data_IF_406424617443
#
_entry.id   IF_406424617443
#
_cell.length_a   1.000
_cell.length_b   1.000
_cell.length_c   1.000
_cell.angle_alpha   90.00
_cell.angle_beta   90.00
_cell.angle_gamma   90.00
#
_symmetry.space_group_name_H-M   'P 1'
#
loop_
_entity.id
_entity.type
_entity.pdbx_description
1 polymer ?
#
# COMPACT_ATOMS: atom_id res chain seq x y z
N UNK A 1 -8.82 9.79 -13.35
CA UNK A 1 -8.48 8.23 -13.72
C UNK A 1 -9.63 7.69 -13.72
N UNK A 2 -10.02 6.78 -14.61
CA UNK A 2 -11.38 5.72 -14.31
C UNK A 2 -10.81 3.89 -13.94
N UNK A 3 -10.18 3.47 -13.23
CA UNK A 3 -9.48 1.82 -13.14
C UNK A 3 -10.68 0.36 -13.10
N UNK A 4 -10.48 0.47 -14.57
CA UNK A 4 -11.46 -1.05 -15.19
C UNK A 4 -11.51 -1.51 -13.93
N UNK A 5 -10.42 -2.35 -12.99
CA UNK A 5 -10.96 -3.11 -11.32
C UNK A 5 -12.27 -2.85 -10.95
N UNK A 6 -12.69 -1.35 -10.95
CA UNK A 6 -14.23 -1.00 -10.29
C UNK A 6 -14.85 -1.40 -11.12
N UNK A 7 -14.89 -1.68 -12.34
CA UNK A 7 -15.71 -2.10 -13.39
C UNK A 7 -17.16 -0.89 -13.25
N UNK A 8 -16.89 0.23 -13.45
CA UNK A 8 -18.09 1.03 -13.81
C UNK A 8 -18.54 1.43 -14.89
N UNK A 9 -20.04 1.33 -14.86
CA UNK A 9 -20.42 2.05 -16.13
C UNK A 9 -20.13 2.58 -16.60
N UNK A 10 -19.94 3.05 -17.76
CA UNK A 10 -19.81 4.64 -18.45
C UNK A 10 -20.14 5.93 -18.24
N UNK A 11 -21.39 5.17 -17.91
CA UNK A 11 -23.12 6.41 -17.40
C UNK A 11 -22.46 6.81 -16.06
N UNK A 12 -21.55 6.22 -15.16
CA UNK A 12 -20.92 6.79 -14.31
C UNK A 12 -19.97 7.47 -13.86
N UNK A 13 -19.04 7.41 -15.29
CA UNK A 13 -18.17 8.54 -15.28
C UNK A 13 -18.26 10.00 -14.89
N UNK A 14 -17.02 10.84 -14.98
CA UNK A 14 -17.04 12.08 -14.31
C UNK A 14 -17.73 12.48 -15.57
N UNK A 15 -18.87 14.13 -15.51
CA UNK A 15 -19.27 14.23 -16.74
C UNK A 15 -18.80 15.66 -17.14
N UNK A 16 -17.32 15.89 -16.64
CA UNK A 16 -16.35 17.47 -16.90
C UNK A 16 -15.37 17.10 -16.55
N UNK A 17 -14.32 17.03 -17.46
CA UNK A 17 -12.85 17.47 -17.09
C UNK A 17 -12.42 16.31 -18.03
N UNK A 18 -10.90 15.77 -18.42
CA UNK A 18 -10.42 15.11 -19.37
C UNK A 18 -10.60 13.51 -18.33
N UNK A 19 -10.99 12.56 -19.06
CA UNK A 19 -11.00 11.25 -18.47
C UNK A 19 -10.03 10.39 -19.28
N UNK A 20 -9.24 9.92 -18.00
CA UNK A 20 -8.47 8.63 -18.47
C UNK A 20 -9.08 7.76 -18.27
N UNK A 21 -9.57 5.97 -19.21
CA UNK A 21 -10.19 5.24 -19.03
C UNK A 21 -8.81 4.22 -19.59
N UNK A 22 -8.47 2.92 -19.73
CA UNK A 22 -7.92 2.29 -20.27
C UNK A 22 -9.03 0.88 -19.72
N UNK A 23 -8.48 -0.73 -20.53
CA UNK A 23 -8.86 -1.58 -20.24
C UNK A 23 -7.40 -2.33 -19.39
N UNK A 24 -6.35 -1.97 -19.54
CA UNK A 24 -5.51 -2.29 -18.77
C UNK A 24 -5.70 -2.62 -17.30
N UNK A 25 -5.65 -3.79 -16.36
CA UNK A 25 -5.44 -4.19 -15.32
C UNK A 25 -4.47 -4.56 -14.46
N UNK A 26 -3.12 -4.37 -15.23
CA UNK A 26 -1.81 -4.41 -14.19
C UNK A 26 -1.31 -2.42 -14.40
N UNK A 27 -0.90 -2.56 -12.68
CA UNK A 27 -0.99 -1.10 -12.47
C UNK A 27 0.70 -0.57 -13.40
N UNK A 28 1.09 -1.19 -13.82
CA UNK A 28 2.22 -0.68 -14.42
C UNK A 28 1.88 -0.34 -16.00
N UNK A 29 1.40 -1.20 -16.73
CA UNK A 29 0.66 -0.27 -18.17
C UNK A 29 -0.68 0.40 -18.07
N UNK A 30 -1.34 0.24 -16.83
CA UNK A 30 -2.12 1.25 -16.84
C UNK A 30 -1.70 2.61 -16.63
N UNK A 31 -0.85 2.99 -15.51
CA UNK A 31 -0.28 4.13 -15.27
C UNK A 31 0.87 4.82 -16.21
N UNK A 32 1.60 3.62 -16.99
CA UNK A 32 2.95 3.93 -18.31
C UNK A 32 2.06 4.27 -19.62
N UNK A 33 0.36 4.07 -19.79
CA UNK A 33 -0.42 4.42 -20.55
C UNK A 33 -1.31 6.07 -20.40
N UNK A 34 -1.40 6.14 -19.11
CA UNK A 34 -1.82 7.58 -18.58
C UNK A 34 -0.57 8.38 -18.70
N UNK A 35 1.08 8.23 -18.65
CA UNK A 35 1.74 8.91 -18.65
C UNK A 35 2.48 9.06 -20.26
N UNK A 36 2.28 7.90 -20.97
CA UNK A 36 2.40 8.15 -22.33
C UNK A 36 1.80 9.30 -22.88
N UNK A 37 0.42 10.09 -22.85
CA UNK A 37 -0.99 10.60 -22.63
C UNK A 37 -0.49 11.72 -22.26
N UNK A 38 -0.38 12.09 -21.09
CA UNK A 38 -0.07 13.15 -20.46
C UNK A 38 1.20 13.67 -19.73
N UNK A 39 2.07 13.04 -19.67
CA UNK A 39 3.29 13.37 -19.37
C UNK A 39 4.03 14.90 -19.40
N UNK A 40 3.69 14.99 -21.10
CA UNK A 40 3.98 16.58 -21.29
C UNK A 40 3.48 17.63 -20.44
N UNK A 41 1.85 17.54 -19.96
CA UNK A 41 1.36 18.22 -19.38
C UNK A 41 1.57 18.09 -18.06
N UNK A 42 2.15 17.28 -16.84
CA UNK A 42 2.50 17.23 -15.55
C UNK A 42 3.93 17.58 -15.82
N UNK A 43 4.72 17.58 -16.44
CA UNK A 43 6.25 18.46 -16.23
C UNK A 43 6.32 19.96 -15.60
N UNK A 44 6.73 20.07 -14.68
CA UNK A 44 6.88 21.36 -14.35
C UNK A 44 5.77 21.90 -13.61
N UNK A 45 4.67 21.27 -13.55
CA UNK A 45 3.80 21.43 -12.98
C UNK A 45 3.50 20.93 -11.44
N UNK A 46 2.60 21.93 -10.70
CA UNK A 46 2.59 21.63 -9.55
C UNK A 46 1.01 20.27 -9.54
N UNK A 47 1.39 19.09 -8.93
CA UNK A 47 0.40 18.02 -9.38
C UNK A 47 -0.38 17.87 -7.67
N UNK A 48 -1.66 17.85 -7.68
CA UNK A 48 -2.39 17.19 -6.76
C UNK A 48 -2.92 15.84 -6.93
N UNK A 49 -3.14 15.13 -6.26
CA UNK A 49 -3.57 13.82 -6.60
C UNK A 49 -4.67 13.47 -5.17
N UNK A 50 -5.95 12.84 -5.81
CA UNK A 50 -6.75 12.40 -4.79
C UNK A 50 -6.93 10.83 -4.76
N UNK A 51 -5.97 10.69 -3.60
CA UNK A 51 -5.82 9.21 -3.59
C UNK A 51 -6.96 8.10 -2.73
N UNK A 52 -7.68 8.70 -2.55
CA UNK A 52 -8.67 8.15 -2.30
C UNK A 52 -9.55 6.73 -2.68
N UNK A 53 -9.43 6.81 -4.09
CA UNK A 53 -10.17 6.11 -5.03
C UNK A 53 -8.94 5.02 -5.83
N UNK A 54 -7.69 5.03 -5.52
CA UNK A 54 -6.73 4.14 -6.18
C UNK A 54 -7.01 3.37 -4.98
N UNK A 55 -6.37 2.16 -5.87
CA UNK A 55 -5.70 0.57 -5.28
C UNK A 55 -4.51 0.91 -4.98
N UNK A 56 -3.83 -0.30 -3.91
CA UNK A 56 -2.84 0.03 -3.38
C UNK A 56 -2.00 0.03 -4.39
N UNK A 57 -1.83 -0.95 -5.37
CA UNK A 57 -0.07 -1.21 -6.19
C UNK A 57 -0.37 -0.09 -6.99
N UNK A 58 -1.85 0.27 -7.43
CA UNK A 58 -1.73 1.71 -8.51
C UNK A 58 -0.97 3.02 -7.83
N UNK A 59 -1.44 3.10 -6.42
CA UNK A 59 -1.08 4.30 -6.04
C UNK A 59 0.44 3.97 -6.02
N UNK A 60 1.29 2.97 -5.43
CA UNK A 60 2.76 2.38 -5.21
C UNK A 60 3.24 3.04 -5.93
N UNK A 61 2.79 2.41 -7.69
CA UNK A 61 3.33 2.46 -8.59
C UNK A 61 3.62 3.73 -8.98
N UNK A 62 2.56 4.80 -9.19
CA UNK A 62 2.03 6.11 -9.47
C UNK A 62 3.41 6.99 -8.73
N UNK A 63 3.61 6.68 -7.37
CA UNK A 63 4.82 7.68 -6.92
C UNK A 63 6.09 7.46 -7.27
N UNK A 64 6.52 6.05 -7.27
CA UNK A 64 7.74 5.55 -8.11
C UNK A 64 7.58 6.36 -9.53
N UNK A 65 6.88 6.30 -10.27
CA UNK A 65 6.45 6.93 -11.92
C UNK A 65 6.67 8.33 -11.69
N UNK A 66 6.12 9.06 -10.53
CA UNK A 66 6.56 10.57 -10.04
C UNK A 66 8.04 10.74 -10.43
N UNK A 67 8.64 10.08 -9.02
CA UNK A 67 10.33 9.89 -9.30
C UNK A 67 10.65 9.50 -10.41
N UNK A 68 10.54 8.98 -11.16
CA UNK A 68 10.89 8.31 -12.40
C UNK A 68 10.98 9.44 -13.22
N UNK A 69 9.35 10.22 -13.57
CA UNK A 69 10.21 11.35 -14.21
C UNK A 69 9.85 12.75 -13.52
N UNK A 70 10.60 12.77 -12.71
CA UNK A 70 11.14 13.70 -12.12
C UNK A 70 10.36 14.82 -11.23
N UNK A 71 8.92 14.02 -11.18
CA UNK A 71 7.97 14.74 -10.32
C UNK A 71 7.93 14.47 -8.94
N UNK A 72 9.21 15.51 -8.07
CA UNK A 72 9.84 15.23 -6.85
C UNK A 72 8.69 15.37 -5.81
N UNK A 73 7.90 16.31 -6.11
CA UNK A 73 7.06 17.50 -5.20
C UNK A 73 5.41 17.21 -5.51
N UNK A 74 4.90 16.77 -4.95
CA UNK A 74 3.19 16.35 -5.07
C UNK A 74 2.35 16.52 -4.03
N UNK A 75 0.92 17.16 -4.04
CA UNK A 75 0.30 16.85 -2.73
C UNK A 75 -0.24 15.51 -2.84
N UNK A 76 -0.84 14.82 -2.19
CA UNK A 76 -1.53 13.64 -1.87
C UNK A 76 -2.65 13.88 -0.97
N UNK A 77 -3.51 13.79 -1.18
CA UNK A 77 -4.72 14.21 -0.65
C UNK A 77 -5.43 12.59 -0.45
N UNK A 78 -6.45 12.68 0.90
CA UNK A 78 -7.16 11.02 1.08
C UNK A 78 -7.90 11.82 2.32
N UNK A 79 -9.58 11.54 1.61
CA UNK A 79 -10.96 11.40 2.20
C UNK A 79 -10.97 10.43 2.71
N UNK A 80 -10.81 10.81 4.43
CA UNK A 80 -11.55 9.49 5.69
C UNK A 80 -13.09 9.39 5.15
N UNK A 81 -13.60 7.93 5.27
CA UNK A 81 -15.01 7.80 5.50
C UNK A 81 -15.03 7.59 6.58
N UNK A 82 -16.93 8.64 7.16
CA UNK A 82 -17.32 8.71 8.16
C UNK A 82 -17.18 7.04 9.06
N UNK A 83 -17.35 5.74 7.98
CA UNK A 83 -17.68 4.65 8.23
C UNK A 83 -17.53 3.60 7.05
N UNK A 84 -16.95 2.64 7.03
CA UNK A 84 -17.42 1.61 5.89
C UNK A 84 -18.65 1.15 6.12
N UNK A 85 -19.28 0.73 4.70
CA UNK A 85 -20.92 0.42 4.62
C UNK A 85 -20.97 -1.29 4.99
N UNK A 86 -20.03 -1.90 5.58
CA UNK A 86 -20.13 -3.44 5.69
C UNK A 86 -19.36 -3.69 6.93
N UNK A 87 -18.83 -2.54 7.79
CA UNK A 87 -18.08 -2.81 9.13
C UNK A 87 -17.10 -3.52 8.89
N UNK A 88 -17.10 -4.82 9.64
CA UNK A 88 -16.82 -6.20 9.86
C UNK A 88 -16.89 -7.18 8.43
N UNK A 89 -17.27 -6.95 7.80
CA UNK A 89 -17.69 -7.25 6.65
C UNK A 89 -17.21 -6.40 5.29
N UNK A 90 -16.71 -5.43 4.92
CA UNK A 90 -16.36 -5.39 4.41
C UNK A 90 -15.23 -5.68 3.53
N UNK A 91 -14.82 -6.12 2.27
CA UNK A 91 -13.96 -6.49 1.42
C UNK A 91 -13.92 -5.41 0.27
N UNK A 92 -12.18 -5.22 0.53
CA UNK A 92 -12.00 -4.61 -0.55
C UNK A 92 -11.67 -4.96 -2.31
N UNK A 93 -11.06 -6.40 -2.02
CA UNK A 93 -10.95 -7.34 -3.12
C UNK A 93 -12.57 -7.74 -3.89
N UNK A 94 -12.74 -7.70 -4.83
CA UNK A 94 -13.49 -8.58 -5.45
C UNK A 94 -13.46 -9.61 -6.44
N UNK A 95 -13.40 -11.18 -5.59
CA UNK A 95 -12.73 -12.26 -6.64
C UNK A 95 -11.91 -12.79 -5.31
N UNK A 96 -11.24 -13.95 -5.86
CA UNK A 96 -9.62 -14.55 -5.47
C UNK A 96 -8.76 -13.85 -5.96
N UNK A 97 -7.88 -13.77 -4.51
CA UNK A 97 -6.46 -13.30 -4.77
C UNK A 97 -5.92 -14.22 -6.39
N UNK A 98 -5.96 -13.88 -6.89
CA UNK A 98 -4.64 -14.50 -7.99
C UNK A 98 -3.60 -14.96 -8.37
N UNK A 99 -2.30 -13.67 -7.66
CA UNK A 99 -1.25 -13.65 -7.16
C UNK A 99 -0.72 -12.78 -6.29
N UNK A 100 0.43 -13.48 -5.65
CA UNK A 100 1.33 -12.78 -4.55
C UNK A 100 2.52 -12.29 -5.40
N UNK A 101 2.88 -10.78 -5.61
CA UNK A 101 4.16 -10.61 -6.14
C UNK A 101 4.36 -9.30 -5.88
N UNK A 102 5.68 -8.87 -6.37
CA UNK A 102 6.39 -7.70 -5.57
C UNK A 102 5.60 -6.35 -6.94
N UNK A 103 5.08 -5.43 -6.14
CA UNK A 103 4.60 -4.16 -7.61
C UNK A 103 5.41 -3.47 -7.99
N UNK A 104 5.38 -3.61 -9.30
CA UNK A 104 6.35 -2.94 -10.19
C UNK A 104 7.04 -1.74 -9.68
N UNK A 105 8.26 -1.16 -10.20
CA UNK A 105 8.89 -0.74 -9.27
C UNK A 105 9.79 -0.85 -7.72
N UNK A 106 8.88 -1.82 -7.27
CA UNK A 106 9.56 -2.11 -6.15
C UNK A 106 9.72 -3.28 -6.01
N UNK A 107 10.49 -3.95 -6.97
CA UNK A 107 10.70 -5.21 -7.08
C UNK A 107 12.10 -5.67 -6.16
N UNK A 108 12.88 -4.49 -5.84
CA UNK A 108 14.32 -4.95 -5.15
C UNK A 108 15.34 -5.90 -5.53
N UNK A 109 16.55 -5.73 -5.39
CA UNK A 109 17.07 -7.02 -5.45
C UNK A 109 17.37 -7.95 -4.51
N UNK A 110 16.68 -9.27 -4.74
CA UNK A 110 17.36 -9.87 -3.67
C UNK A 110 18.16 -10.29 -3.20
N UNK A 111 18.88 -10.81 -1.78
CA UNK A 111 19.70 -10.77 -1.83
C UNK A 111 19.96 -12.75 -2.14
N UNK A 112 20.98 -13.36 -2.42
CA UNK A 112 20.98 -14.76 -2.18
C UNK A 112 20.97 -15.47 -1.20
N UNK A 113 21.63 -14.64 0.27
CA UNK A 113 21.53 -15.43 1.73
C UNK A 113 20.09 -14.86 2.08
N UNK A 114 19.26 -16.27 2.66
CA UNK A 114 17.75 -16.12 3.26
C UNK A 114 18.08 -16.30 5.06
N UNK A 115 18.75 -16.00 5.10
CA UNK A 115 19.08 -16.12 6.72
C UNK A 115 18.52 -15.44 7.59
N UNK A 116 17.83 -14.16 7.04
CA UNK A 116 17.17 -13.33 7.73
C UNK A 116 16.06 -12.61 6.92
N UNK A 117 15.55 -13.35 6.06
CA UNK A 117 14.39 -12.34 5.80
C UNK A 117 13.07 -11.99 6.89
N UNK A 118 12.57 -10.82 6.10
CA UNK A 118 11.51 -10.21 7.15
C UNK A 118 10.71 -10.00 6.12
N UNK A 119 9.20 -10.40 6.41
CA UNK A 119 8.00 -9.85 6.57
C UNK A 119 6.74 -9.00 7.35
N UNK A 120 7.35 -7.69 6.91
CA UNK A 120 6.82 -6.89 7.40
C UNK A 120 5.24 -6.62 6.98
N UNK A 121 4.34 -6.95 7.65
CA UNK A 121 2.92 -6.53 7.42
C UNK A 121 1.83 -6.25 8.01
N UNK A 122 1.67 -4.26 7.34
CA UNK A 122 1.08 -3.57 7.52
C UNK A 122 -0.55 -4.02 7.50
N UNK A 123 -1.04 -3.96 9.02
CA UNK A 123 -2.23 -4.83 9.28
C UNK A 123 -3.43 -3.91 9.13
N UNK A 124 -4.33 -4.35 7.91
CA UNK A 124 -5.56 -3.79 7.70
C UNK A 124 -7.14 -4.64 8.06
N UNK A 125 -8.06 -4.37 7.30
CA UNK A 125 -9.42 -4.89 7.99
C UNK A 125 -9.28 -6.63 6.41
N UNK A 126 -9.03 -6.34 5.96
CA UNK A 126 -8.88 -7.81 4.75
C UNK A 126 -7.99 -8.96 5.35
N UNK A 127 -8.67 -10.00 5.78
CA UNK A 127 -7.76 -11.20 6.58
C UNK A 127 -7.45 -12.04 5.10
N UNK A 128 -7.97 -11.98 3.97
CA UNK A 128 -7.64 -13.20 3.16
C UNK A 128 -6.78 -12.86 2.51
N UNK A 129 -6.14 -10.88 2.35
CA UNK A 129 -5.23 -10.62 1.85
C UNK A 129 -4.24 -10.76 2.98
N UNK A 130 -4.21 -10.60 4.29
CA UNK A 130 -3.05 -11.12 5.14
C UNK A 130 -2.99 -12.86 5.01
N UNK A 131 -3.59 -13.65 5.24
CA UNK A 131 -3.16 -14.81 4.49
C UNK A 131 -2.43 -15.31 3.45
N UNK A 132 -2.43 -14.92 2.37
CA UNK A 132 -2.16 -15.20 1.19
C UNK A 132 -1.08 -14.88 1.11
N UNK A 133 -0.61 -13.20 2.03
CA UNK A 133 1.10 -12.91 2.00
C UNK A 133 1.94 -13.76 2.93
N UNK A 134 1.24 -13.82 3.93
CA UNK A 134 1.92 -15.03 4.87
C UNK A 134 2.09 -16.20 4.50
N UNK A 135 1.23 -16.59 3.82
CA UNK A 135 1.68 -17.99 3.17
C UNK A 135 2.43 -17.84 2.06
N UNK A 136 2.58 -16.94 1.39
CA UNK A 136 3.53 -16.40 0.04
C UNK A 136 5.14 -17.20 0.55
N UNK A 137 5.71 -15.92 2.24
CA UNK A 137 6.42 -15.67 2.21
C UNK A 137 6.28 -16.26 3.71
N UNK A 138 6.06 -17.60 4.54
CA UNK A 138 6.32 -18.57 4.94
C UNK A 138 7.73 -19.02 5.72
N UNK A 139 8.31 -18.93 5.11
CA UNK A 139 10.09 -18.81 5.36
C UNK A 139 10.54 -17.26 6.16
N UNK A 140 9.92 -16.36 6.16
CA UNK A 140 10.39 -15.03 6.20
C UNK A 140 9.66 -14.65 7.79
N UNK A 141 10.49 -13.91 8.79
CA UNK A 141 10.22 -13.78 9.43
C UNK A 141 9.33 -12.32 9.43
N UNK A 142 7.80 -12.82 9.98
CA UNK A 142 6.40 -12.29 10.19
C UNK A 142 7.15 -10.82 11.31
N UNK A 143 6.63 -9.85 10.90
CA UNK A 143 6.29 -8.77 11.97
C UNK A 143 5.19 -8.22 11.60
N UNK A 144 4.30 -7.25 12.96
CA UNK A 144 3.11 -6.90 12.36
C UNK A 144 3.16 -5.13 12.50
N UNK A 145 2.93 -4.67 11.93
CA UNK A 145 2.14 -3.28 11.84
C UNK A 145 0.87 -2.59 11.69
N UNK A 146 0.47 -2.11 12.91
CA UNK A 146 -0.93 -2.39 13.21
C UNK A 146 -0.93 -0.64 13.06
N UNK A 147 -2.68 -0.19 12.77
CA UNK A 147 -2.93 0.89 12.55
C UNK A 147 -3.47 1.39 14.04
N UNK A 148 -2.57 2.40 14.83
CA UNK A 148 -3.08 3.27 16.03
C UNK A 148 -2.42 4.65 15.90
N UNK A 149 -2.39 5.80 16.81
CA UNK A 149 -4.33 5.67 17.18
C UNK A 149 -4.80 4.91 15.46
N UNK A 150 -6.17 4.18 15.65
CA UNK A 150 -7.13 4.14 14.63
C UNK A 150 -7.92 5.47 13.89
N UNK A 151 -8.19 5.36 13.19
CA UNK A 151 -9.30 6.40 12.65
C UNK A 151 -10.15 6.70 13.78
N UNK A 152 -10.93 5.56 14.23
CA UNK A 152 -11.98 5.88 15.25
C UNK A 152 -11.39 4.31 16.18
N UNK A 153 -12.02 4.71 17.58
CA UNK A 153 -11.69 3.20 18.33
C UNK A 153 -12.43 1.92 17.92
N UNK A 154 -13.80 1.97 17.59
CA UNK A 154 -14.16 0.83 17.22
C UNK A 154 -13.71 -0.38 15.46
N UNK A 155 -13.05 0.94 14.80
CA UNK A 155 -12.20 0.19 14.10
C UNK A 155 -11.00 -0.33 14.20
N UNK A 156 -10.32 -0.33 15.28
CA UNK A 156 -9.08 -0.55 15.63
C UNK A 156 -9.50 -2.12 16.15
N UNK A 157 -10.91 -1.95 17.19
CA UNK A 157 -10.79 -3.47 17.62
C UNK A 157 -11.62 -4.40 16.72
N UNK A 158 -12.39 -3.99 15.67
CA UNK A 158 -12.28 -4.61 14.27
C UNK A 158 -11.26 -5.08 13.87
N UNK A 159 -10.54 -4.14 13.35
CA UNK A 159 -8.89 -4.62 12.68
C UNK A 159 -8.13 -5.72 13.60
N UNK A 160 -8.32 -5.79 14.79
CA UNK A 160 -7.82 -6.97 16.17
C UNK A 160 -8.65 -8.05 15.36
N UNK A 161 -9.66 -7.93 15.49
CA UNK A 161 -11.06 -9.40 15.48
C UNK A 161 -10.61 -9.61 14.12
N UNK A 162 -9.99 -9.05 13.10
CA UNK A 162 -10.23 -10.01 11.86
C UNK A 162 -8.85 -10.32 11.34
N UNK A 163 -7.68 -9.39 12.15
CA UNK A 163 -6.66 -10.03 11.71
C UNK A 163 -6.46 -11.46 12.59
N UNK A 164 -7.10 -11.90 13.94
CA UNK A 164 -7.24 -12.63 14.90
C UNK A 164 -8.05 -14.29 14.02
N UNK A 165 -8.42 -13.56 12.72
CA UNK A 165 -8.79 -14.64 11.77
C UNK A 165 -8.29 -15.15 10.89
N UNK A 166 -7.01 -14.67 10.77
CA UNK A 166 -6.31 -14.74 9.61
C UNK A 166 -5.48 -16.42 10.46
N UNK A 167 -4.82 -16.68 9.69
CA UNK A 167 -4.47 -18.39 9.91
C UNK A 167 -3.54 -18.29 10.97
N UNK A 168 -2.75 -19.12 11.46
CA UNK A 168 -1.81 -19.32 12.65
C UNK A 168 -0.71 -19.30 11.66
N UNK A 169 -0.64 -19.13 10.15
CA UNK A 169 0.74 -19.00 9.29
C UNK A 169 0.69 -17.43 9.82
N UNK A 170 -0.05 -16.64 9.58
CA UNK A 170 -0.01 -15.09 9.72
C UNK A 170 0.48 -14.80 11.08
N UNK A 171 -0.29 -15.56 12.74
CA UNK A 171 -0.21 -15.05 13.67
C UNK A 171 -0.05 -16.53 14.55
N UNK A 172 0.77 -16.81 14.20
CA UNK A 172 0.66 -18.41 15.37
C UNK A 172 0.73 -18.61 16.55
N UNK A 173 -0.03 -19.33 16.84
CA UNK A 173 -0.53 -19.45 18.41
C UNK A 173 0.95 -20.04 18.87
N UNK A 174 1.05 -18.31 19.91
CA UNK A 174 2.34 -18.56 20.87
C UNK A 174 3.39 -17.89 20.48
N UNK A 175 3.25 -17.67 19.18
CA UNK A 175 5.03 -16.29 18.49
C UNK A 175 3.97 -15.48 17.70
N UNK A 176 2.66 -14.95 17.94
CA UNK A 176 2.79 -13.33 17.67
C UNK A 176 3.56 -12.18 18.34
N UNK A 177 4.81 -12.37 18.56
CA UNK A 177 5.53 -11.60 19.71
C UNK A 177 5.90 -10.16 19.17
N UNK A 178 5.81 -9.52 18.05
CA UNK A 178 6.40 -8.40 17.54
C UNK A 178 4.83 -7.86 16.95
N UNK A 179 4.66 -6.90 17.27
CA UNK A 179 3.52 -5.98 17.17
C UNK A 179 4.18 -4.68 17.37
N UNK A 180 4.44 -3.90 16.34
CA UNK A 180 4.69 -2.68 16.26
C UNK A 180 3.06 -1.64 15.81
N UNK A 181 3.15 -0.26 15.92
CA UNK A 181 1.74 0.55 15.99
C UNK A 181 2.07 1.66 14.94
N UNK A 182 1.70 2.07 14.21
CA UNK A 182 2.04 3.74 13.37
C UNK A 182 0.13 4.45 13.37
N UNK A 183 0.34 5.41 13.33
CA UNK A 183 -0.68 6.22 12.44
C UNK A 183 -1.38 5.93 11.57
N UNK A 184 -2.56 5.72 11.32
CA UNK A 184 -3.23 4.84 10.14
C UNK A 184 -3.78 6.41 9.00
N UNK A 185 -3.15 7.27 9.38
CA UNK A 185 -3.63 8.63 8.37
C UNK A 185 -2.33 9.28 8.21
N UNK A 186 -1.20 8.87 9.05
CA UNK A 186 0.11 9.25 8.62
C UNK A 186 1.49 8.72 7.95
N UNK A 187 1.42 9.23 6.57
CA UNK A 187 2.78 8.22 5.70
C UNK A 187 3.94 8.71 6.66
N UNK A 188 4.21 9.92 6.60
CA UNK A 188 5.35 9.79 7.56
C UNK A 188 5.60 9.20 8.51
N UNK A 189 4.85 9.26 9.10
CA UNK A 189 4.81 8.43 10.44
C UNK A 189 4.92 7.20 10.87
N UNK A 190 4.16 6.62 9.68
CA UNK A 190 4.27 5.28 8.98
C UNK A 190 5.82 4.99 8.74
N UNK A 191 6.29 5.51 7.72
CA UNK A 191 7.78 5.33 7.57
C UNK A 191 8.61 5.36 7.92
N UNK A 192 8.78 6.39 9.12
CA UNK A 192 9.72 6.97 10.11
C UNK A 192 9.71 4.82 11.07
N UNK A 193 8.56 4.90 11.95
CA UNK A 193 8.16 3.77 12.49
C UNK A 193 8.70 2.04 11.38
N UNK A 194 8.40 2.26 10.18
CA UNK A 194 9.05 1.36 9.72
C UNK A 194 10.72 0.99 9.85
N UNK A 195 11.38 2.77 9.52
CA UNK A 195 13.00 2.53 10.28
C UNK A 195 12.72 2.26 11.27
N UNK A 196 12.35 2.46 11.86
CA UNK A 196 12.70 2.05 13.83
C UNK A 196 12.63 0.55 13.77
N UNK A 197 11.58 -0.08 12.88
CA UNK A 197 11.81 -1.60 13.07
C UNK A 197 12.65 -2.17 12.74
N UNK A 198 13.23 -2.12 11.31
CA UNK A 198 14.49 -1.93 11.28
C UNK A 198 15.33 -2.21 11.43
N UNK A 199 15.87 -1.01 12.17
CA UNK A 199 16.99 -0.75 12.59
C UNK A 199 17.34 -1.68 13.74
N UNK A 200 16.09 -1.96 14.79
CA UNK A 200 15.75 -2.73 15.98
C UNK A 200 16.18 -4.11 15.62
N UNK A 201 15.30 -4.38 14.20
CA UNK A 201 16.01 -5.75 14.20
C UNK A 201 17.17 -6.54 13.74
N UNK A 202 17.82 -5.00 12.51
CA UNK A 202 19.43 -5.55 12.15
C UNK A 202 19.86 -5.18 13.16
N UNK A 203 19.90 -4.72 14.60
CA UNK A 203 20.74 -4.83 15.45
C UNK A 203 20.91 -6.67 16.15
N UNK A 204 19.60 -7.09 16.10
CA UNK A 204 19.81 -8.24 16.61
C UNK A 204 20.43 -9.21 15.83
N UNK A 205 19.86 -9.58 14.39
CA UNK A 205 20.69 -10.15 13.43
C UNK A 205 20.73 -9.50 11.94
N UNK A 206 21.15 -9.04 10.96
CA UNK A 206 21.49 -8.25 10.21
C UNK A 206 19.86 -8.53 9.22
N UNK A 207 19.48 -7.95 8.18
CA UNK A 207 18.77 -8.32 7.61
C UNK A 207 19.09 -8.36 6.34
N UNK A 208 18.78 -9.52 5.54
CA UNK A 208 18.54 -10.21 4.20
C UNK A 208 18.19 -9.68 3.23
N UNK A 209 16.93 -10.03 3.42
CA UNK A 209 15.93 -9.35 2.35
C UNK A 209 14.20 -8.87 3.03
N UNK A 210 13.85 -7.98 2.96
CA UNK A 210 12.84 -7.19 3.26
C UNK A 210 11.84 -7.21 2.58
N UNK A 211 10.91 -7.95 3.18
CA UNK A 211 9.57 -7.78 2.53
C UNK A 211 8.86 -6.86 2.83
N UNK A 212 8.15 -6.26 2.36
CA UNK A 212 6.95 -5.07 2.49
C UNK A 212 5.62 -5.48 2.20
N UNK A 213 4.73 -4.94 3.19
CA UNK A 213 3.12 -5.66 2.48
C UNK A 213 2.36 -4.62 3.10
N UNK A 214 1.75 -3.49 2.54
CA UNK A 214 0.63 -2.81 3.04
C UNK A 214 -0.53 -2.75 2.88
N UNK A 215 -0.78 -3.60 3.45
CA UNK A 215 -2.19 -4.47 4.01
C UNK A 215 -3.22 -3.32 4.42
N UNK A 216 -2.76 -2.03 5.12
CA UNK A 216 -3.81 -1.27 5.39
C UNK A 216 -4.19 -0.65 4.85
N UNK A 217 -4.11 0.62 5.82
CA UNK A 217 -5.16 2.31 4.88
C UNK A 217 -3.97 3.04 3.65
N UNK A 218 -4.75 3.57 2.58
CA UNK A 218 -3.62 4.20 1.66
C UNK A 218 -2.90 5.34 1.75
N UNK A 219 -2.94 6.02 3.34
CA UNK A 219 -2.06 6.88 4.08
C UNK A 219 -1.18 5.94 4.52
N UNK A 220 -1.31 5.19 4.82
CA UNK A 220 -0.42 3.87 5.70
C UNK A 220 0.82 3.27 4.21
N UNK A 221 -0.05 3.10 3.64
CA UNK A 221 0.38 2.12 1.90
C UNK A 221 1.55 3.18 1.37
N UNK A 222 1.28 4.47 1.28
CA UNK A 222 2.10 5.46 1.21
C UNK A 222 3.32 6.08 1.75
N UNK A 223 3.15 5.84 3.22
CA UNK A 223 4.56 5.35 3.99
C UNK A 223 5.27 4.08 3.74
N UNK A 224 4.66 2.90 3.43
CA UNK A 224 5.61 2.28 3.20
C UNK A 224 6.47 2.36 1.74
N UNK A 225 5.53 2.95 1.08
CA UNK A 225 6.42 3.73 -0.59
C UNK A 225 7.46 4.59 0.15
N UNK A 226 7.41 5.54 1.03
CA UNK A 226 8.42 6.55 1.07
C UNK A 226 9.39 5.71 1.80
N UNK A 227 9.06 5.01 2.66
CA UNK A 227 10.32 4.04 3.42
C UNK A 227 11.35 3.74 2.29
N UNK A 228 10.53 2.50 1.59
CA UNK A 228 11.04 1.76 0.54
C UNK A 228 11.65 2.80 -0.72
N UNK A 229 11.76 4.04 -0.95
CA UNK A 229 11.96 4.73 -1.75
C UNK A 229 13.72 5.38 -0.88
N UNK A 230 13.32 5.91 0.14
CA UNK A 230 14.54 6.40 1.05
C UNK A 230 15.71 5.56 2.04
N UNK A 231 15.35 4.26 2.36
CA UNK A 231 15.66 3.30 2.98
C UNK A 231 17.05 2.92 2.64
N UNK A 232 17.81 3.40 1.23
CA UNK A 232 19.05 2.95 0.60
C UNK A 232 18.88 1.54 0.11
N UNK A 233 20.18 1.35 0.10
CA UNK A 233 20.84 0.21 -1.15
C UNK A 233 20.54 -1.54 -0.10
N UNK A 234 19.20 -1.44 1.02
CA UNK A 234 18.41 -2.70 1.28
C UNK A 234 17.83 -3.60 0.06
N UNK A 235 17.89 -4.65 0.25
CA UNK A 235 17.38 -5.32 -0.76
C UNK A 235 15.93 -5.99 -0.12
N UNK A 236 15.36 -3.97 -0.89
CA UNK A 236 13.58 -4.23 -0.15
C UNK A 236 12.78 -4.53 -1.64
N UNK A 237 11.59 -5.23 -1.04
CA UNK A 237 11.04 -5.32 -2.13
C UNK A 237 9.45 -5.33 -1.39
N UNK A 238 8.91 -4.67 -1.90
CA UNK A 238 6.87 -4.26 -1.59
C UNK A 238 6.27 -5.25 -2.54
N UNK A 239 5.47 -6.32 -1.50
CA UNK A 239 4.85 -7.50 -2.13
C UNK A 239 3.62 -7.01 -1.88
N UNK A 240 2.57 -7.80 -2.82
CA UNK A 240 1.12 -7.12 -2.90
C UNK A 240 0.16 -8.49 -3.30
N UNK A 241 -0.45 -8.63 -2.10
CA UNK A 241 -1.74 -9.48 -3.08
C UNK A 241 -2.78 -9.16 -4.03
N UNK A 242 -2.73 -9.35 -5.48
CA UNK A 242 -3.38 -8.97 -6.56
C UNK A 242 -4.78 -9.88 -6.72
N UNK A 243 -6.14 -8.81 -6.62
CA UNK A 243 -7.36 -9.44 -7.27
C UNK A 243 -8.02 -9.01 -8.13
N UNK A 244 -8.47 -9.88 -8.54
CA UNK A 244 -9.65 -9.96 -10.65
C UNK A 244 -10.32 -8.28 -10.51
N UNK A 245 -10.81 -7.96 -9.37
CA UNK A 245 -11.59 -6.50 -9.02
C UNK A 245 -11.34 -5.97 -7.61
N UNK A 246 -12.09 -4.70 -7.51
CA UNK A 246 -12.25 -4.48 -6.16
C UNK A 246 -13.65 -3.84 -6.20
N UNK A 247 -14.35 -4.23 -4.97
CA UNK A 247 -15.66 -3.85 -4.70
C UNK A 247 -15.58 -2.19 -4.77
N UNK A 248 -17.06 -1.38 -5.37
CA UNK A 248 -17.34 -0.26 -5.33
C UNK A 248 -17.85 0.35 -4.14
N UNK A 249 -17.72 1.90 -3.83
CA UNK A 249 -18.76 2.35 -2.56
C UNK A 249 -18.45 1.73 -1.65
N UNK A 250 -16.89 1.32 -0.81
CA UNK A 250 -17.25 0.60 -0.04
C UNK A 250 -17.42 1.71 1.52
N UNK A 251 -17.42 2.64 1.71
CA UNK A 251 -17.47 3.66 2.08
C UNK A 251 -19.15 4.91 2.40
N UNK A 252 -19.14 5.29 3.45
CA UNK A 252 -19.83 6.26 3.99
C UNK A 252 -19.51 7.41 4.09
N UNK A 253 -19.85 8.88 4.09
CA UNK A 253 -19.63 10.08 4.23
C UNK A 253 -18.20 10.28 4.00
N UNK A 254 -17.42 11.92 4.43
CA UNK A 254 -16.05 12.37 4.42
C UNK A 254 -16.17 13.00 5.72
N UNK A 255 -15.72 11.92 6.43
CA UNK A 255 -15.26 12.21 7.91
C UNK A 255 -14.17 13.51 8.31
N UNK A 256 -12.81 13.66 7.61
CA UNK A 256 -11.97 14.31 7.46
C UNK A 256 -10.90 13.89 6.17
N UNK A 257 -10.58 15.51 5.73
CA UNK A 257 -9.75 15.14 4.13
C UNK A 257 -8.11 15.67 4.81
N UNK A 258 -7.37 14.99 4.25
CA UNK A 258 -5.70 14.82 4.91
C UNK A 258 -4.98 14.98 3.83
N UNK A 259 -4.14 16.21 3.65
CA UNK A 259 -3.71 16.51 2.82
C UNK A 259 -2.38 16.27 3.20
N UNK A 260 -1.38 15.50 2.41
CA UNK A 260 0.26 15.14 2.28
C UNK A 260 1.05 15.82 1.42
N UNK A 261 1.73 16.44 1.57
CA UNK A 261 3.09 17.56 0.71
C UNK A 261 4.07 16.32 0.60
N UNK A 262 3.98 15.46 -0.55
CA UNK A 262 5.24 14.59 -0.49
C UNK A 262 6.56 15.12 -1.43
N UNK A 263 7.37 15.07 -1.13
CA UNK A 263 8.54 15.14 -1.33
C UNK A 263 9.86 14.19 -1.71
N UNK A 264 10.43 13.62 -2.80
CA UNK A 264 11.17 12.66 -3.62
C UNK A 264 12.41 12.37 -3.14
N UNK A 265 13.23 11.88 -3.31
CA UNK A 265 14.42 12.17 -3.88
C UNK A 265 14.85 11.75 -5.39
N UNK A 266 15.63 12.27 -6.08
CA UNK A 266 16.11 12.29 -6.57
C UNK A 266 16.34 10.65 -7.31
N UNK A 267 16.16 9.51 -8.35
CA UNK A 267 17.00 9.11 -8.02
C UNK A 267 17.63 8.47 -8.44
N UNK A 268 18.79 7.21 -7.81
CA UNK A 268 19.76 7.31 -7.87
C UNK A 268 20.20 6.10 -8.86
N UNK A 269 20.88 6.87 -9.91
CA UNK A 269 21.26 5.96 -11.05
C UNK A 269 22.49 5.33 -10.56
N UNK A 270 22.30 3.94 -9.71
CA UNK A 270 23.37 3.25 -9.56
C UNK A 270 23.74 2.25 -10.67
#
# INVERSE_FOLDING_TARGET
MVFPHYRYDKKYYPKSGEIFDSQEMEESEYLNSFFDKYSGQLIGKKISIDITGFMRPHLLFLVRLFQFHGILKFDAFYSEPVRYQKKDDTRFSAGPVTLVRPIAGYEGVPENDSSNDILLLGIGYDHELLKQVAEHKDFAKIITLWGFPSLRADMYQESVIRASKAPEAAFPTGKGKLRYYAPVNDPFSTAARIHEIVCVESIKKSVTNLYLSPLSTKAQALGFALYAIYAGPLAISIIFPFADGYEQETSVGIAEIWRYTIELPNMKVT
#
